data_IF_538383955083
#
_entry.id   IF_538383955083
#
_cell.length_a   1.000
_cell.length_b   1.000
_cell.length_c   1.000
_cell.angle_alpha   90.00
_cell.angle_beta   90.00
_cell.angle_gamma   90.00
#
_symmetry.space_group_name_H-M   'P 1'
#
loop_
_entity.id
_entity.type
_entity.pdbx_description
1 polymer ?
2 polymer ?
3 non-polymer ?
4 non-polymer ?
5 non-polymer ?
6 non-polymer ?
7 water ?
#
# COMPACT_ATOMS: atom_id res chain seq x y z
N UNK A 1 10.45 -8.38 -6.57
CA UNK A 1 9.56 -8.25 -7.73
C UNK A 1 10.18 -8.99 -8.92
N UNK A 2 9.43 -9.91 -9.51
CA UNK A 2 9.83 -10.71 -10.68
C UNK A 2 9.13 -10.15 -11.92
N UNK A 3 9.92 -9.93 -12.98
CA UNK A 3 9.42 -9.50 -14.28
C UNK A 3 8.90 -8.09 -14.38
N UNK A 4 9.36 -7.21 -13.49
CA UNK A 4 9.00 -5.80 -13.53
C UNK A 4 10.13 -4.97 -14.11
N UNK A 5 10.27 -3.75 -13.64
CA UNK A 5 11.34 -2.85 -14.08
C UNK A 5 11.75 -1.99 -12.89
N UNK A 6 12.86 -1.25 -13.01
CA UNK A 6 13.29 -0.34 -11.96
C UNK A 6 12.24 0.78 -11.91
N UNK A 7 11.79 1.15 -10.68
CA UNK A 7 10.90 2.29 -10.55
C UNK A 7 11.81 3.53 -10.65
N UNK A 8 11.64 4.40 -11.68
CA UNK A 8 12.52 5.58 -11.78
C UNK A 8 12.52 6.34 -10.46
N UNK A 9 13.72 6.68 -9.96
CA UNK A 9 13.87 7.40 -8.69
C UNK A 9 12.84 8.54 -8.52
N UNK A 10 12.07 8.49 -7.44
CA UNK A 10 11.05 9.48 -7.12
C UNK A 10 9.68 9.18 -7.69
N UNK A 11 9.55 8.10 -8.51
CA UNK A 11 8.23 7.75 -9.08
C UNK A 11 7.39 6.84 -8.15
N UNK A 12 8.02 6.32 -7.07
CA UNK A 12 7.32 5.51 -6.07
C UNK A 12 7.60 6.21 -4.73
N UNK A 13 7.15 7.49 -4.54
CA UNK A 13 7.61 8.24 -3.37
C UNK A 13 7.01 7.87 -2.03
N UNK A 14 6.02 7.00 -2.02
CA UNK A 14 5.35 6.52 -0.82
C UNK A 14 5.92 5.18 -0.36
N UNK A 15 6.82 4.58 -1.18
CA UNK A 15 7.42 3.29 -0.83
C UNK A 15 8.24 3.44 0.44
N UNK A 16 8.07 2.49 1.39
CA UNK A 16 8.88 2.50 2.63
C UNK A 16 9.77 1.24 2.60
N UNK A 17 10.97 1.34 3.14
CA UNK A 17 11.83 0.19 3.35
C UNK A 17 11.90 -0.01 4.88
N UNK A 18 11.56 -1.20 5.34
CA UNK A 18 11.65 -1.50 6.76
C UNK A 18 12.92 -2.29 7.00
N UNK A 19 13.68 -1.86 8.01
CA UNK A 19 14.96 -2.49 8.44
C UNK A 19 14.87 -2.98 9.86
N UNK A 20 15.55 -4.12 10.16
CA UNK A 20 15.67 -4.60 11.55
C UNK A 20 17.15 -4.89 11.77
N UNK A 21 17.80 -4.16 12.72
CA UNK A 21 19.26 -4.27 12.93
C UNK A 21 20.02 -3.95 11.61
N UNK A 22 19.49 -3.01 10.82
CA UNK A 22 20.09 -2.59 9.55
C UNK A 22 19.88 -3.52 8.36
N UNK A 23 19.24 -4.66 8.58
CA UNK A 23 18.98 -5.67 7.54
C UNK A 23 17.57 -5.45 6.94
N UNK A 24 17.42 -5.66 5.62
CA UNK A 24 16.16 -5.55 4.92
C UNK A 24 15.13 -6.49 5.55
N UNK A 25 13.97 -5.94 5.93
CA UNK A 25 12.92 -6.75 6.52
C UNK A 25 11.72 -6.91 5.58
N UNK A 26 11.09 -5.78 5.22
CA UNK A 26 9.84 -5.71 4.47
C UNK A 26 9.69 -4.35 3.82
N UNK A 27 8.65 -4.21 3.00
CA UNK A 27 8.23 -2.94 2.46
C UNK A 27 7.10 -2.38 3.30
N UNK A 28 6.66 -1.18 2.93
CA UNK A 28 5.55 -0.49 3.57
C UNK A 28 5.06 0.64 2.69
N UNK A 29 3.98 1.31 3.12
CA UNK A 29 3.43 2.44 2.36
C UNK A 29 3.20 3.62 3.28
N UNK A 30 3.77 4.78 2.93
CA UNK A 30 3.54 5.99 3.72
C UNK A 30 2.13 6.52 3.37
N UNK A 31 1.28 6.78 4.39
CA UNK A 31 -0.09 7.28 4.08
C UNK A 31 -0.31 8.72 4.56
N UNK A 32 0.61 9.25 5.37
CA UNK A 32 0.67 10.67 5.81
C UNK A 32 2.06 10.86 6.43
N UNK A 33 2.38 11.98 7.11
CA UNK A 33 3.76 12.17 7.58
C UNK A 33 4.18 11.27 8.75
N UNK A 34 3.24 10.63 9.48
CA UNK A 34 3.73 9.82 10.58
C UNK A 34 3.30 8.34 10.54
N UNK A 35 2.42 7.97 9.62
CA UNK A 35 1.86 6.61 9.59
C UNK A 35 2.25 5.84 8.34
N UNK A 36 2.58 4.56 8.54
CA UNK A 36 3.00 3.61 7.50
C UNK A 36 2.12 2.37 7.60
N UNK A 37 1.67 1.86 6.46
CA UNK A 37 0.87 0.62 6.43
C UNK A 37 1.80 -0.46 5.90
N UNK A 38 1.86 -1.59 6.60
CA UNK A 38 2.65 -2.74 6.17
C UNK A 38 1.84 -4.04 6.42
N UNK A 39 2.49 -5.22 6.37
CA UNK A 39 1.83 -6.51 6.58
C UNK A 39 2.10 -6.95 8.01
N UNK A 40 1.10 -7.54 8.67
CA UNK A 40 1.30 -8.05 10.03
C UNK A 40 2.40 -9.13 10.08
N UNK A 41 2.49 -10.00 9.04
CA UNK A 41 3.45 -11.13 9.06
C UNK A 41 4.92 -10.70 9.08
N UNK A 42 5.18 -9.41 8.68
CA UNK A 42 6.52 -8.81 8.69
C UNK A 42 7.13 -8.85 10.11
N UNK A 43 6.27 -8.84 11.15
CA UNK A 43 6.71 -8.73 12.55
C UNK A 43 6.62 -10.02 13.35
N UNK A 44 6.37 -11.17 12.69
CA UNK A 44 6.22 -12.43 13.41
C UNK A 44 7.50 -12.85 14.14
N UNK A 45 8.66 -12.55 13.56
CA UNK A 45 9.93 -13.01 14.13
C UNK A 45 10.73 -11.94 14.84
N UNK A 46 10.14 -10.75 15.05
CA UNK A 46 10.87 -9.65 15.70
C UNK A 46 11.03 -9.86 17.22
N UNK A 47 12.27 -9.70 17.70
CA UNK A 47 12.58 -9.71 19.14
C UNK A 47 13.12 -8.32 19.51
N UNK A 48 13.92 -7.73 18.60
CA UNK A 48 14.52 -6.40 18.78
C UNK A 48 13.60 -5.28 18.28
N UNK A 49 12.44 -5.08 18.96
CA UNK A 49 11.44 -4.05 18.63
C UNK A 49 12.01 -2.63 18.56
N UNK A 50 13.08 -2.34 19.34
CA UNK A 50 13.74 -1.03 19.36
C UNK A 50 14.74 -0.80 18.21
N UNK A 51 15.01 -1.84 17.40
CA UNK A 51 15.93 -1.72 16.26
C UNK A 51 15.19 -1.75 14.90
N UNK A 52 13.91 -1.37 14.91
CA UNK A 52 13.02 -1.35 13.75
C UNK A 52 13.05 0.07 13.17
N UNK A 53 13.49 0.19 11.92
CA UNK A 53 13.66 1.48 11.24
C UNK A 53 12.88 1.49 9.94
N UNK A 54 12.21 2.63 9.66
CA UNK A 54 11.51 2.87 8.38
C UNK A 54 12.35 3.89 7.59
N UNK A 55 12.59 3.62 6.30
CA UNK A 55 13.36 4.52 5.46
C UNK A 55 12.41 4.93 4.34
N UNK A 56 12.28 6.25 4.15
CA UNK A 56 11.49 6.92 3.11
C UNK A 56 12.47 7.58 2.16
N UNK A 57 12.06 7.75 0.90
CA UNK A 57 12.89 8.39 -0.12
C UNK A 57 14.05 7.50 -0.55
N UNK A 58 13.94 6.20 -0.27
CA UNK A 58 14.96 5.21 -0.67
C UNK A 58 14.78 4.83 -2.13
N UNK A 59 15.88 4.48 -2.81
CA UNK A 59 15.83 4.04 -4.19
C UNK A 59 16.89 2.95 -4.40
N UNK A 60 18.16 3.33 -4.26
CA UNK A 60 19.33 2.45 -4.49
C UNK A 60 19.98 2.12 -3.14
N UNK A 61 19.98 0.83 -2.76
CA UNK A 61 20.52 0.42 -1.44
C UNK A 61 22.03 0.51 -1.31
N UNK A 62 22.72 0.69 -2.43
CA UNK A 62 24.18 0.69 -2.37
C UNK A 62 24.78 2.04 -2.11
N UNK A 63 23.98 3.12 -2.26
CA UNK A 63 24.47 4.49 -2.17
C UNK A 63 23.53 5.38 -1.35
N UNK A 64 24.08 6.31 -0.58
CA UNK A 64 23.30 7.31 0.14
C UNK A 64 23.33 8.56 -0.74
N UNK A 65 22.17 9.01 -1.25
CA UNK A 65 22.18 10.22 -2.09
C UNK A 65 21.62 11.49 -1.40
N UNK A 66 21.21 11.39 -0.15
CA UNK A 66 20.69 12.55 0.59
C UNK A 66 19.18 12.69 0.62
N UNK A 67 18.47 11.92 -0.22
CA UNK A 67 16.99 11.97 -0.24
C UNK A 67 16.37 11.01 0.76
N UNK A 68 17.18 10.09 1.32
CA UNK A 68 16.68 9.10 2.29
C UNK A 68 16.35 9.78 3.61
N UNK A 69 15.30 9.33 4.29
CA UNK A 69 14.95 9.83 5.62
C UNK A 69 14.66 8.60 6.46
N UNK A 70 15.40 8.39 7.56
CA UNK A 70 15.19 7.22 8.44
C UNK A 70 14.44 7.65 9.68
N UNK A 71 13.53 6.80 10.16
CA UNK A 71 12.80 7.06 11.41
C UNK A 71 12.66 5.78 12.19
N UNK A 72 12.70 5.88 13.52
CA UNK A 72 12.44 4.75 14.40
C UNK A 72 10.95 4.48 14.35
N UNK A 73 10.58 3.21 14.42
CA UNK A 73 9.18 2.81 14.45
C UNK A 73 8.77 2.81 15.93
N UNK A 74 7.88 3.72 16.32
CA UNK A 74 7.43 3.87 17.71
C UNK A 74 6.38 2.84 18.08
N UNK A 75 5.51 2.47 17.13
CA UNK A 75 4.42 1.55 17.43
C UNK A 75 4.12 0.70 16.21
N UNK A 76 3.76 -0.57 16.43
CA UNK A 76 3.33 -1.51 15.41
C UNK A 76 1.97 -2.02 15.91
N UNK A 77 0.89 -1.68 15.17
CA UNK A 77 -0.49 -2.00 15.52
C UNK A 77 -1.02 -3.06 14.58
N UNK A 78 -1.42 -4.16 15.17
CA UNK A 78 -1.89 -5.33 14.43
C UNK A 78 -3.34 -5.69 14.84
N UNK A 79 -4.21 -6.12 13.90
CA UNK A 79 -5.59 -6.49 14.30
C UNK A 79 -5.60 -7.71 15.22
N UNK A 80 -6.53 -7.72 16.18
CA UNK A 80 -6.67 -8.85 17.13
C UNK A 80 -6.94 -10.17 16.43
N UNK A 81 -7.54 -10.10 15.22
CA UNK A 81 -7.94 -11.27 14.42
C UNK A 81 -6.76 -11.96 13.69
N UNK A 82 -5.61 -11.26 13.57
CA UNK A 82 -4.43 -11.81 12.91
C UNK A 82 -3.80 -12.87 13.82
N UNK A 83 -3.47 -14.03 13.23
CA UNK A 83 -2.81 -15.10 13.97
C UNK A 83 -1.39 -15.29 13.40
N UNK A 84 -0.31 -15.08 14.19
CA UNK A 84 1.05 -15.30 13.65
C UNK A 84 1.23 -16.64 12.93
N UNK A 85 1.93 -16.59 11.80
CA UNK A 85 2.21 -17.76 10.98
C UNK A 85 1.11 -18.12 10.00
N UNK A 86 -0.02 -17.36 10.02
CA UNK A 86 -1.15 -17.58 9.11
C UNK A 86 -1.28 -16.39 8.12
N UNK A 87 -2.27 -16.47 7.23
CA UNK A 87 -2.47 -15.51 6.14
C UNK A 87 -3.54 -14.45 6.35
N UNK A 88 -4.61 -14.75 7.12
CA UNK A 88 -5.74 -13.82 7.24
C UNK A 88 -5.44 -12.54 8.04
N UNK A 89 -6.10 -11.42 7.68
CA UNK A 89 -5.95 -10.12 8.37
C UNK A 89 -4.48 -9.64 8.40
N UNK A 90 -3.81 -9.77 7.25
CA UNK A 90 -2.38 -9.47 7.14
C UNK A 90 -2.09 -7.97 6.95
N UNK A 91 -2.25 -7.20 8.03
CA UNK A 91 -2.05 -5.74 7.98
C UNK A 91 -1.46 -5.23 9.28
N UNK A 92 -0.64 -4.21 9.19
CA UNK A 92 -0.03 -3.57 10.37
C UNK A 92 -0.01 -2.10 10.10
N UNK A 93 -0.22 -1.32 11.15
CA UNK A 93 -0.20 0.13 11.08
C UNK A 93 0.94 0.61 12.00
N UNK A 94 1.89 1.32 11.41
CA UNK A 94 3.12 1.74 12.07
C UNK A 94 3.14 3.21 12.31
N UNK A 95 3.41 3.62 13.56
CA UNK A 95 3.56 5.02 13.93
C UNK A 95 5.04 5.32 13.97
N UNK A 96 5.45 6.36 13.21
CA UNK A 96 6.86 6.77 13.23
C UNK A 96 7.13 7.63 14.47
N UNK A 97 8.35 7.53 15.02
CA UNK A 97 8.73 8.28 16.22
C UNK A 97 8.72 9.80 15.99
N UNK A 98 9.07 10.22 14.77
CA UNK A 98 9.06 11.63 14.37
C UNK A 98 8.51 11.64 12.95
N UNK A 99 7.74 12.66 12.52
CA UNK A 99 7.26 12.66 11.13
C UNK A 99 8.38 12.73 10.13
N UNK A 100 8.14 12.19 8.94
CA UNK A 100 9.04 12.40 7.80
C UNK A 100 8.71 13.79 7.25
N UNK A 101 9.65 14.38 6.50
CA UNK A 101 9.44 15.67 5.87
C UNK A 101 9.02 15.39 4.41
N UNK A 102 7.84 15.91 4.01
CA UNK A 102 7.45 15.67 2.60
C UNK A 102 8.36 16.46 1.65
N UNK A 103 8.79 15.79 0.57
CA UNK A 103 9.71 16.40 -0.42
C UNK A 103 9.32 15.81 -1.77
N UNK A 104 10.04 16.17 -2.85
CA UNK A 104 9.75 15.58 -4.16
C UNK A 104 9.95 14.06 -4.13
N UNK A 105 10.79 13.57 -3.17
CA UNK A 105 11.08 12.12 -3.09
C UNK A 105 10.32 11.36 -1.97
N UNK A 106 9.56 12.08 -1.13
CA UNK A 106 8.83 11.46 0.00
C UNK A 106 7.42 12.06 -0.02
N UNK A 107 6.44 11.28 -0.43
CA UNK A 107 5.05 11.73 -0.57
C UNK A 107 4.14 10.60 -0.12
N UNK A 108 3.08 10.84 0.67
CA UNK A 108 2.21 9.72 1.03
C UNK A 108 1.29 9.25 -0.10
N UNK A 109 0.88 7.99 -0.05
CA UNK A 109 -0.12 7.46 -0.96
C UNK A 109 -1.47 7.75 -0.31
N UNK A 110 -2.55 8.05 -1.08
CA UNK A 110 -3.85 8.32 -0.45
C UNK A 110 -4.46 7.06 0.10
N UNK A 111 -4.85 7.07 1.36
CA UNK A 111 -5.62 5.96 1.92
C UNK A 111 -7.06 6.34 1.52
N UNK A 112 -7.76 5.53 0.73
CA UNK A 112 -9.11 5.96 0.26
C UNK A 112 -10.20 5.71 1.28
N UNK A 113 -11.41 6.28 1.05
CA UNK A 113 -12.57 5.93 1.86
C UNK A 113 -13.02 4.55 1.42
N UNK A 114 -13.68 3.81 2.33
CA UNK A 114 -14.12 2.45 2.05
C UNK A 114 -15.06 2.36 0.83
N UNK A 115 -16.14 3.19 0.80
CA UNK A 115 -17.12 3.20 -0.30
C UNK A 115 -16.44 3.44 -1.64
N UNK A 116 -15.62 4.47 -1.74
CA UNK A 116 -14.87 4.77 -2.96
C UNK A 116 -13.98 3.57 -3.38
N UNK A 117 -13.31 2.97 -2.40
CA UNK A 117 -12.44 1.82 -2.71
C UNK A 117 -13.21 0.58 -3.19
N UNK A 118 -14.32 0.25 -2.52
CA UNK A 118 -15.14 -0.92 -2.89
C UNK A 118 -15.92 -0.70 -4.19
N UNK A 119 -16.53 0.46 -4.37
CA UNK A 119 -17.39 0.60 -5.54
C UNK A 119 -16.68 1.16 -6.78
N UNK A 120 -15.47 1.72 -6.65
CA UNK A 120 -14.75 2.27 -7.80
C UNK A 120 -13.35 1.66 -7.95
N UNK A 121 -12.49 1.81 -6.92
CA UNK A 121 -11.10 1.32 -7.04
C UNK A 121 -10.98 -0.18 -7.28
N UNK A 122 -11.87 -0.98 -6.67
CA UNK A 122 -11.87 -2.44 -6.80
C UNK A 122 -12.07 -2.91 -8.27
N UNK A 123 -12.58 -2.01 -9.15
CA UNK A 123 -12.84 -2.29 -10.58
C UNK A 123 -11.81 -1.70 -11.53
N UNK A 124 -10.76 -1.06 -10.99
CA UNK A 124 -9.65 -0.59 -11.84
C UNK A 124 -8.81 -1.88 -12.03
N UNK A 125 -8.65 -2.34 -13.29
CA UNK A 125 -8.00 -3.62 -13.55
C UNK A 125 -6.56 -3.71 -13.08
N UNK A 126 -5.70 -2.80 -13.54
CA UNK A 126 -4.28 -2.84 -13.22
C UNK A 126 -3.89 -1.92 -12.10
N UNK A 127 -2.89 -2.37 -11.33
CA UNK A 127 -2.33 -1.58 -10.23
C UNK A 127 -0.85 -1.91 -10.12
N UNK A 128 -0.09 -1.06 -9.47
CA UNK A 128 1.37 -1.25 -9.35
C UNK A 128 1.75 -1.84 -8.01
N UNK A 129 2.70 -2.79 -8.02
CA UNK A 129 3.21 -3.41 -6.78
C UNK A 129 4.71 -3.17 -6.82
N UNK A 130 5.33 -2.85 -5.68
CA UNK A 130 6.73 -2.49 -5.72
C UNK A 130 7.52 -2.95 -4.48
N UNK A 131 8.84 -3.01 -4.63
CA UNK A 131 9.70 -3.38 -3.53
C UNK A 131 11.10 -3.80 -3.94
N UNK A 132 11.94 -4.08 -2.93
CA UNK A 132 13.32 -4.50 -3.12
C UNK A 132 13.45 -6.02 -2.89
N UNK A 133 12.39 -6.76 -3.15
CA UNK A 133 12.33 -8.22 -3.00
C UNK A 133 13.10 -8.95 -4.08
N UNK A 134 12.98 -10.28 -4.09
CA UNK A 134 13.67 -11.21 -5.01
C UNK A 134 13.35 -10.87 -6.44
N UNK A 135 14.38 -10.87 -7.29
CA UNK A 135 14.24 -10.63 -8.73
C UNK A 135 13.87 -11.94 -9.43
N UNK A 136 14.07 -13.07 -8.74
CA UNK A 136 13.80 -14.44 -9.22
C UNK A 136 13.47 -15.28 -8.01
N UNK A 137 12.68 -16.34 -8.22
CA UNK A 137 12.43 -17.31 -7.16
C UNK A 137 13.80 -17.95 -6.81
N UNK A 138 14.15 -17.99 -5.52
CA UNK A 138 15.43 -18.54 -5.02
C UNK A 138 16.65 -17.71 -5.55
N UNK A 139 16.40 -16.43 -5.88
CA UNK A 139 17.40 -15.52 -6.39
C UNK A 139 17.70 -14.36 -5.47
N UNK A 140 18.63 -13.50 -5.88
CA UNK A 140 19.04 -12.31 -5.12
C UNK A 140 17.88 -11.28 -5.08
N UNK A 141 17.88 -10.44 -4.04
CA UNK A 141 16.94 -9.32 -3.91
C UNK A 141 17.54 -8.15 -4.69
N UNK A 142 16.70 -7.14 -5.06
CA UNK A 142 17.10 -5.99 -5.86
C UNK A 142 17.83 -4.93 -5.08
N UNK A 143 18.80 -4.26 -5.73
CA UNK A 143 19.49 -3.11 -5.13
C UNK A 143 18.71 -1.82 -5.44
N UNK A 144 17.95 -1.82 -6.56
CA UNK A 144 17.12 -0.64 -6.91
C UNK A 144 15.66 -1.00 -6.78
N UNK A 145 14.84 -0.01 -6.36
CA UNK A 145 13.41 -0.26 -6.18
C UNK A 145 12.80 -0.72 -7.51
N UNK A 146 12.05 -1.84 -7.47
CA UNK A 146 11.39 -2.39 -8.64
C UNK A 146 9.87 -2.20 -8.55
N UNK A 147 9.21 -2.10 -9.70
CA UNK A 147 7.77 -1.89 -9.82
C UNK A 147 7.22 -2.80 -10.91
N UNK A 148 6.00 -3.26 -10.72
CA UNK A 148 5.32 -4.16 -11.63
C UNK A 148 3.83 -3.84 -11.73
N UNK A 149 3.31 -3.85 -12.96
CA UNK A 149 1.87 -3.61 -13.20
C UNK A 149 1.17 -5.00 -13.18
N UNK A 150 0.16 -5.17 -12.32
CA UNK A 150 -0.55 -6.46 -12.17
C UNK A 150 -2.07 -6.28 -12.29
N UNK A 151 -2.78 -7.24 -12.94
CA UNK A 151 -4.26 -7.13 -13.00
C UNK A 151 -4.92 -7.84 -11.83
N UNK A 152 -6.03 -7.27 -11.34
CA UNK A 152 -6.77 -7.81 -10.22
C UNK A 152 -7.83 -8.78 -10.74
N UNK A 153 -8.07 -9.84 -9.98
CA UNK A 153 -9.06 -10.86 -10.29
C UNK A 153 -10.15 -10.91 -9.25
N UNK A 154 -11.36 -11.32 -9.67
CA UNK A 154 -12.47 -11.55 -8.73
C UNK A 154 -12.07 -12.88 -8.07
N UNK A 155 -12.35 -13.03 -6.77
CA UNK A 155 -11.91 -14.25 -6.05
C UNK A 155 -12.43 -15.55 -6.70
N UNK A 156 -13.70 -15.59 -7.20
CA UNK A 156 -14.24 -16.77 -7.90
C UNK A 156 -13.30 -17.15 -9.07
N UNK A 157 -12.82 -16.14 -9.84
CA UNK A 157 -11.92 -16.30 -10.97
C UNK A 157 -10.52 -16.73 -10.57
N UNK A 158 -10.00 -16.22 -9.41
CA UNK A 158 -8.69 -16.64 -8.92
C UNK A 158 -8.71 -18.11 -8.55
N UNK A 159 -9.76 -18.55 -7.83
CA UNK A 159 -9.96 -19.94 -7.39
C UNK A 159 -10.09 -20.91 -8.57
N UNK A 160 -10.75 -20.47 -9.66
CA UNK A 160 -10.92 -21.26 -10.88
C UNK A 160 -9.63 -21.36 -11.70
N UNK A 161 -8.88 -20.24 -11.84
CA UNK A 161 -7.65 -20.18 -12.63
C UNK A 161 -6.40 -20.73 -11.93
N UNK A 162 -6.47 -21.08 -10.64
CA UNK A 162 -5.32 -21.57 -9.88
C UNK A 162 -5.16 -23.10 -9.86
N UNK A 163 -3.88 -23.55 -9.88
CA UNK A 163 -3.48 -24.96 -9.82
C UNK A 163 -3.30 -25.39 -8.34
N UNK A 164 -2.14 -25.99 -7.96
CA UNK A 164 -1.83 -26.42 -6.59
C UNK A 164 -0.32 -26.44 -6.29
N UNK A 169 -4.12 -22.59 1.12
CA UNK A 169 -5.03 -21.79 1.95
C UNK A 169 -6.18 -21.13 1.16
N UNK A 170 -7.22 -20.69 1.88
CA UNK A 170 -8.40 -20.02 1.29
C UNK A 170 -8.11 -18.55 0.99
N UNK A 171 -8.84 -17.97 0.04
CA UNK A 171 -8.76 -16.57 -0.30
C UNK A 171 -10.01 -15.99 0.35
N UNK A 172 -9.82 -15.27 1.48
CA UNK A 172 -10.93 -14.72 2.27
C UNK A 172 -11.40 -13.38 1.71
N UNK A 173 -12.44 -12.84 2.33
CA UNK A 173 -12.98 -11.53 1.99
C UNK A 173 -12.00 -10.39 2.39
N UNK A 174 -10.93 -10.73 3.12
CA UNK A 174 -9.89 -9.77 3.56
C UNK A 174 -8.65 -9.83 2.64
N UNK A 175 -8.80 -10.49 1.47
CA UNK A 175 -7.72 -10.67 0.50
C UNK A 175 -8.26 -10.50 -0.90
N UNK A 176 -7.34 -10.37 -1.86
CA UNK A 176 -7.65 -10.43 -3.28
C UNK A 176 -6.43 -10.93 -4.03
N UNK A 177 -6.65 -11.59 -5.18
CA UNK A 177 -5.56 -12.05 -6.05
C UNK A 177 -5.28 -11.00 -7.09
N UNK A 178 -4.02 -10.93 -7.49
CA UNK A 178 -3.58 -10.09 -8.58
C UNK A 178 -2.30 -10.67 -9.14
N UNK A 179 -2.13 -10.50 -10.44
CA UNK A 179 -0.92 -10.99 -11.10
C UNK A 179 -1.21 -11.88 -12.30
N UNK A 180 -0.31 -12.87 -12.48
CA UNK A 180 -0.30 -13.77 -13.63
C UNK A 180 -0.06 -15.20 -13.18
N UNK A 181 -0.70 -16.18 -13.86
CA UNK A 181 -0.54 -17.59 -13.54
C UNK A 181 0.51 -18.27 -14.43
N UNK A 182 1.15 -17.52 -15.34
CA UNK A 182 2.11 -18.10 -16.30
C UNK A 182 3.57 -18.12 -15.79
N UNK A 183 3.76 -17.77 -14.51
CA UNK A 183 5.06 -17.73 -13.85
C UNK A 183 6.03 -16.65 -14.28
N UNK A 184 5.56 -15.60 -14.96
CA UNK A 184 6.47 -14.57 -15.46
C UNK A 184 6.62 -13.33 -14.57
N UNK A 185 5.53 -12.95 -13.87
CA UNK A 185 5.47 -11.68 -13.13
C UNK A 185 4.77 -11.84 -11.79
N UNK A 186 5.39 -11.33 -10.72
CA UNK A 186 4.79 -11.41 -9.38
C UNK A 186 5.58 -10.55 -8.43
N UNK A 187 5.00 -10.30 -7.24
CA UNK A 187 5.74 -9.71 -6.13
C UNK A 187 6.23 -10.97 -5.36
N UNK A 188 7.27 -10.82 -4.51
CA UNK A 188 7.89 -11.94 -3.78
C UNK A 188 7.86 -11.71 -2.27
N UNK A 189 8.30 -12.72 -1.47
CA UNK A 189 8.35 -12.55 -0.01
C UNK A 189 9.11 -11.32 0.46
N UNK A 190 10.19 -10.93 -0.21
CA UNK A 190 10.97 -9.75 0.20
C UNK A 190 10.23 -8.45 -0.08
N UNK A 191 9.14 -8.52 -0.86
CA UNK A 191 8.31 -7.32 -1.15
C UNK A 191 7.18 -7.19 -0.13
N UNK A 192 7.02 -8.20 0.75
CA UNK A 192 5.94 -8.27 1.76
C UNK A 192 5.76 -6.93 2.44
N UNK A 193 4.51 -6.49 2.58
CA UNK A 193 4.19 -5.22 3.26
C UNK A 193 4.12 -4.02 2.34
N UNK A 194 4.69 -4.17 1.14
CA UNK A 194 4.75 -3.11 0.14
C UNK A 194 3.38 -2.75 -0.44
N UNK A 195 3.30 -1.61 -1.14
CA UNK A 195 2.01 -1.17 -1.72
C UNK A 195 1.55 -1.90 -2.97
N UNK A 196 0.24 -1.98 -3.12
CA UNK A 196 -0.48 -2.35 -4.34
C UNK A 196 -1.29 -1.03 -4.50
N UNK A 197 -0.84 -0.16 -5.43
CA UNK A 197 -1.32 1.20 -5.63
C UNK A 197 -2.14 1.31 -6.91
N UNK A 198 -3.32 1.93 -6.80
CA UNK A 198 -4.28 2.04 -7.91
C UNK A 198 -4.48 3.49 -8.36
N UNK A 199 -4.35 3.74 -9.67
CA UNK A 199 -4.52 5.06 -10.26
C UNK A 199 -5.99 5.29 -10.64
N UNK A 200 -6.54 6.46 -10.27
CA UNK A 200 -7.92 6.80 -10.63
C UNK A 200 -8.04 8.31 -10.75
N UNK A 201 -8.43 8.78 -11.96
CA UNK A 201 -8.60 10.20 -12.28
C UNK A 201 -7.44 11.10 -11.77
N UNK A 202 -6.21 10.68 -12.09
CA UNK A 202 -4.99 11.44 -11.83
C UNK A 202 -4.33 11.31 -10.46
N UNK A 203 -4.86 10.44 -9.61
CA UNK A 203 -4.35 10.26 -8.23
C UNK A 203 -4.20 8.78 -7.89
N UNK A 204 -3.16 8.45 -7.07
CA UNK A 204 -2.89 7.08 -6.67
C UNK A 204 -3.42 6.80 -5.26
N UNK A 205 -3.99 5.59 -5.08
CA UNK A 205 -4.57 5.18 -3.80
C UNK A 205 -4.06 3.81 -3.36
N UNK A 206 -4.10 3.58 -2.05
CA UNK A 206 -3.69 2.29 -1.47
C UNK A 206 -4.85 1.33 -1.50
N UNK A 207 -4.72 0.24 -2.27
CA UNK A 207 -5.77 -0.78 -2.34
C UNK A 207 -5.33 -2.15 -1.81
N UNK A 208 -4.04 -2.42 -1.79
CA UNK A 208 -3.59 -3.72 -1.34
C UNK A 208 -2.25 -3.66 -0.66
N UNK A 209 -1.88 -4.75 0.01
CA UNK A 209 -0.58 -4.91 0.67
C UNK A 209 0.00 -6.25 0.18
N UNK A 210 1.27 -6.26 -0.24
CA UNK A 210 1.97 -7.53 -0.62
C UNK A 210 1.89 -8.47 0.59
N UNK A 211 1.18 -9.61 0.44
CA UNK A 211 0.89 -10.45 1.59
C UNK A 211 1.46 -11.89 1.48
N UNK A 212 0.93 -12.72 0.55
CA UNK A 212 1.40 -14.11 0.47
C UNK A 212 1.21 -14.73 -0.93
N UNK A 213 1.67 -15.97 -1.06
CA UNK A 213 1.56 -16.74 -2.30
C UNK A 213 2.42 -17.98 -2.19
N UNK A 214 2.72 -18.63 -3.35
CA UNK A 214 3.57 -19.84 -3.43
C UNK A 214 4.86 -19.54 -4.18
N UNK A 215 6.01 -19.92 -3.61
CA UNK A 215 7.36 -19.64 -4.10
C UNK A 215 7.39 -18.16 -4.42
N UNK A 216 7.66 -17.83 -5.69
CA UNK A 216 7.55 -16.52 -6.33
C UNK A 216 7.39 -16.73 -7.81
N UNK A 217 6.35 -16.10 -8.40
CA UNK A 217 6.04 -16.20 -9.84
C UNK A 217 5.98 -17.71 -10.24
N UNK A 218 5.24 -18.49 -9.43
CA UNK A 218 5.04 -19.94 -9.62
C UNK A 218 3.88 -20.13 -10.59
N UNK A 219 4.10 -20.93 -11.66
CA UNK A 219 3.04 -21.23 -12.66
C UNK A 219 1.81 -21.80 -11.93
N UNK A 220 0.64 -21.35 -12.34
CA UNK A 220 -0.63 -21.76 -11.75
C UNK A 220 -1.04 -21.03 -10.48
N UNK A 221 -0.24 -20.01 -10.06
CA UNK A 221 -0.51 -19.26 -8.81
C UNK A 221 -0.40 -17.76 -8.98
N UNK A 222 -1.34 -17.03 -8.36
CA UNK A 222 -1.36 -15.56 -8.40
C UNK A 222 -0.81 -15.03 -7.07
N UNK A 223 -0.41 -13.76 -7.03
CA UNK A 223 0.00 -13.13 -5.77
C UNK A 223 -1.27 -12.83 -4.98
N UNK A 224 -1.21 -12.91 -3.65
CA UNK A 224 -2.37 -12.65 -2.79
C UNK A 224 -2.07 -11.40 -1.97
N UNK A 225 -3.04 -10.47 -1.94
CA UNK A 225 -2.84 -9.14 -1.34
C UNK A 225 -3.89 -8.87 -0.28
N UNK A 226 -3.50 -8.18 0.81
CA UNK A 226 -4.46 -7.81 1.85
C UNK A 226 -5.45 -6.80 1.23
N UNK A 227 -6.75 -7.01 1.43
CA UNK A 227 -7.80 -6.13 0.88
C UNK A 227 -7.97 -4.95 1.81
N UNK A 228 -7.20 -3.89 1.57
CA UNK A 228 -7.12 -2.71 2.44
C UNK A 228 -8.50 -2.05 2.72
N UNK A 229 -9.43 -2.09 1.76
CA UNK A 229 -10.78 -1.48 1.91
C UNK A 229 -11.52 -1.99 3.16
N UNK A 230 -11.23 -3.23 3.58
CA UNK A 230 -11.85 -3.82 4.78
C UNK A 230 -11.36 -3.19 6.07
N UNK A 231 -10.25 -2.46 6.01
CA UNK A 231 -9.56 -1.90 7.18
C UNK A 231 -9.57 -0.39 7.31
N UNK A 232 -10.23 0.31 6.37
CA UNK A 232 -10.23 1.79 6.42
C UNK A 232 -10.67 2.36 7.77
N UNK A 233 -11.85 1.95 8.27
CA UNK A 233 -12.41 2.44 9.52
C UNK A 233 -11.47 2.10 10.69
N UNK A 234 -10.92 0.85 10.69
CA UNK A 234 -10.00 0.37 11.70
C UNK A 234 -8.74 1.27 11.75
N UNK A 235 -8.16 1.56 10.58
CA UNK A 235 -6.97 2.42 10.45
C UNK A 235 -7.25 3.85 10.91
N UNK A 236 -8.36 4.46 10.40
CA UNK A 236 -8.71 5.85 10.75
C UNK A 236 -8.90 6.05 12.23
N UNK A 237 -9.56 5.11 12.90
CA UNK A 237 -9.78 5.21 14.34
C UNK A 237 -8.44 5.14 15.09
N UNK A 238 -7.54 4.25 14.67
CA UNK A 238 -6.23 4.15 15.31
C UNK A 238 -5.39 5.40 15.07
N UNK A 239 -5.51 6.00 13.88
CA UNK A 239 -4.72 7.22 13.62
C UNK A 239 -5.19 8.40 14.47
N UNK A 240 -6.41 8.33 14.99
CA UNK A 240 -6.96 9.40 15.85
C UNK A 240 -6.66 9.13 17.34
N UNK A 241 -6.02 7.99 17.65
CA UNK A 241 -5.76 7.57 19.02
C UNK A 241 -4.41 8.04 19.55
N UNK A 242 -4.30 8.17 20.88
CA UNK A 242 -3.04 8.50 21.51
C UNK A 242 -2.08 7.31 21.54
N UNK A 243 -0.76 7.56 21.36
CA UNK A 243 0.22 6.47 21.47
C UNK A 243 0.15 5.80 22.85
N UNK A 244 0.48 4.48 22.92
CA UNK A 244 0.48 3.65 24.13
C UNK A 244 1.88 3.12 24.40
N UNK A 245 2.32 2.96 25.68
CA UNK A 245 3.67 2.43 25.94
C UNK A 245 3.83 1.01 25.34
N UNK A 246 5.03 0.71 24.87
CA UNK A 246 5.33 -0.57 24.23
C UNK A 246 5.15 -0.47 22.73
N UNK A 247 6.07 -1.04 21.96
CA UNK A 247 6.02 -0.95 20.49
C UNK A 247 4.82 -1.73 19.93
N UNK A 248 4.74 -3.02 20.21
CA UNK A 248 3.63 -3.80 19.67
C UNK A 248 2.29 -3.58 20.38
N UNK A 249 1.23 -3.29 19.60
CA UNK A 249 -0.12 -3.15 20.11
C UNK A 249 -1.07 -4.04 19.29
N UNK A 250 -1.88 -4.87 19.97
CA UNK A 250 -2.91 -5.62 19.28
C UNK A 250 -4.19 -4.82 19.49
N UNK A 251 -4.88 -4.47 18.41
CA UNK A 251 -6.10 -3.66 18.51
C UNK A 251 -7.29 -4.44 18.02
N UNK A 252 -8.44 -4.34 18.72
CA UNK A 252 -9.62 -5.10 18.30
C UNK A 252 -10.03 -4.85 16.84
N UNK A 253 -10.34 -5.92 16.14
CA UNK A 253 -10.86 -5.83 14.78
C UNK A 253 -12.16 -6.64 14.80
N UNK A 254 -13.31 -6.13 14.30
CA UNK A 254 -13.52 -4.82 13.63
C UNK A 254 -13.27 -3.60 14.51
N UNK B 1 -26.58 7.26 -6.74
CA UNK B 1 -25.83 7.98 -7.78
C UNK B 1 -24.32 7.64 -7.69
N UNK B 2 -23.79 7.50 -6.46
CA UNK B 2 -22.37 7.21 -6.21
C UNK B 2 -21.91 5.85 -6.73
N UNK B 3 -22.82 4.87 -6.79
CA UNK B 3 -22.54 3.53 -7.30
C UNK B 3 -22.16 3.54 -8.78
N UNK B 4 -22.80 4.44 -9.57
CA UNK B 4 -22.59 4.60 -11.01
C UNK B 4 -21.52 5.65 -11.36
N UNK B 5 -20.39 5.17 -11.96
CA UNK B 5 -19.25 5.99 -12.39
C UNK B 5 -18.79 7.00 -11.31
N UNK B 6 -18.81 6.54 -10.04
CA UNK B 6 -18.38 7.30 -8.86
C UNK B 6 -19.21 8.60 -8.68
N UNK B 7 -20.45 8.58 -9.20
CA UNK B 7 -21.38 9.72 -9.18
C UNK B 7 -20.84 10.93 -9.91
N UNK B 8 -19.87 10.72 -10.79
CA UNK B 8 -19.18 11.78 -11.54
C UNK B 8 -18.05 12.42 -10.73
N UNK B 9 -17.88 12.03 -9.45
CA UNK B 9 -16.86 12.60 -8.57
C UNK B 9 -15.45 12.19 -8.97
N UNK B 10 -14.48 13.11 -8.82
CA UNK B 10 -13.06 12.79 -9.08
C UNK B 10 -12.52 11.90 -7.95
N UNK B 11 -12.93 12.18 -6.69
CA UNK B 11 -12.51 11.42 -5.53
C UNK B 11 -13.69 10.76 -4.80
N UNK B 12 -14.13 11.29 -3.66
CA UNK B 12 -15.18 10.67 -2.85
C UNK B 12 -16.56 11.16 -3.19
N UNK B 13 -17.56 10.29 -2.98
CA UNK B 13 -18.97 10.55 -3.29
C UNK B 13 -19.84 10.15 -2.10
N UNK B 14 -20.78 11.04 -1.73
CA UNK B 14 -21.79 10.80 -0.68
C UNK B 14 -23.19 10.99 -1.29
N UNK B 15 -24.06 9.99 -1.09
CA UNK B 15 -25.45 10.02 -1.54
C UNK B 15 -26.29 10.71 -0.50
N UNK B 16 -27.27 11.50 -0.94
CA UNK B 16 -28.19 12.18 -0.04
C UNK B 16 -29.64 11.83 -0.37
N UNK B 17 -30.57 12.06 0.61
CA UNK B 17 -31.99 11.75 0.51
C UNK B 17 -32.60 12.24 -0.81
N UNK B 18 -32.66 11.32 -1.77
CA UNK B 18 -33.18 11.60 -3.11
C UNK B 18 -32.12 11.57 -4.20
N UNK B 19 -32.31 12.42 -5.23
CA UNK B 19 -31.41 12.54 -6.39
C UNK B 19 -30.19 13.47 -6.12
N UNK B 20 -29.91 13.73 -4.81
CA UNK B 20 -28.80 14.57 -4.35
C UNK B 20 -27.49 13.78 -4.15
N UNK B 21 -26.37 14.39 -4.53
CA UNK B 21 -25.05 13.80 -4.43
C UNK B 21 -24.05 14.90 -4.06
N UNK B 22 -23.10 14.61 -3.14
CA UNK B 22 -22.04 15.55 -2.80
C UNK B 22 -20.70 14.84 -3.03
N UNK B 23 -19.81 15.46 -3.82
CA UNK B 23 -18.46 14.94 -4.01
C UNK B 23 -17.64 15.55 -2.90
N UNK B 24 -16.58 14.85 -2.48
CA UNK B 24 -15.69 15.34 -1.45
C UNK B 24 -14.27 14.97 -1.86
N UNK B 25 -13.29 15.48 -1.12
CA UNK B 25 -11.88 15.30 -1.44
C UNK B 25 -11.10 14.87 -0.21
N UNK B 26 -10.00 14.13 -0.42
CA UNK B 26 -9.08 13.71 0.65
C UNK B 26 -8.47 15.03 1.19
N UNK B 27 -7.97 15.01 2.43
CA UNK B 27 -7.27 16.14 3.01
C UNK B 27 -6.14 16.59 2.06
N UNK B 28 -5.86 17.90 2.00
CA UNK B 28 -4.82 18.40 1.11
C UNK B 28 -5.36 18.71 -0.28
N UNK B 29 -6.69 18.66 -0.43
CA UNK B 29 -7.43 19.00 -1.65
C UNK B 29 -8.72 19.75 -1.31
N UNK B 30 -9.18 20.60 -2.24
CA UNK B 30 -10.46 21.32 -2.15
C UNK B 30 -11.27 21.01 -3.42
N UNK B 31 -12.60 21.00 -3.28
CA UNK B 31 -13.55 20.76 -4.36
C UNK B 31 -13.77 22.03 -5.16
N UNK B 32 -13.70 21.92 -6.49
CA UNK B 32 -13.90 23.06 -7.37
C UNK B 32 -15.40 23.35 -7.49
N UNK B 33 -15.76 24.52 -8.04
CA UNK B 33 -17.17 24.96 -8.22
C UNK B 33 -17.98 24.03 -9.14
N UNK B 34 -17.30 23.19 -9.95
CA UNK B 34 -18.01 22.20 -10.76
C UNK B 34 -18.69 21.14 -9.85
N UNK B 35 -18.27 21.10 -8.58
CA UNK B 35 -18.81 20.18 -7.59
C UNK B 35 -18.28 18.76 -7.73
N UNK B 36 -17.33 18.54 -8.63
CA UNK B 36 -16.79 17.18 -8.88
C UNK B 36 -15.27 17.08 -8.78
N UNK B 37 -14.54 18.12 -9.23
CA UNK B 37 -13.08 18.14 -9.31
C UNK B 37 -12.42 18.49 -8.00
N UNK B 38 -11.22 17.89 -7.75
CA UNK B 38 -10.39 18.11 -6.56
C UNK B 38 -9.07 18.74 -6.99
N UNK B 39 -8.73 19.88 -6.38
CA UNK B 39 -7.49 20.59 -6.67
C UNK B 39 -6.57 20.57 -5.40
N UNK B 40 -5.27 20.33 -5.54
CA UNK B 40 -4.39 20.34 -4.34
C UNK B 40 -4.39 21.70 -3.63
N UNK B 41 -4.32 21.67 -2.30
CA UNK B 41 -4.22 22.90 -1.48
C UNK B 41 -2.86 22.98 -0.81
N UNK B 42 -2.07 21.88 -0.92
CA UNK B 42 -0.76 21.75 -0.28
C UNK B 42 0.30 21.46 -1.32
N UNK B 43 1.57 21.63 -0.95
CA UNK B 43 2.70 21.40 -1.85
C UNK B 43 2.83 19.94 -2.28
N UNK B 44 2.63 18.98 -1.32
CA UNK B 44 2.78 17.53 -1.55
C UNK B 44 1.50 16.77 -1.23
N UNK B 45 0.45 16.94 -2.07
CA UNK B 45 -0.81 16.23 -1.83
C UNK B 45 -0.58 14.73 -1.97
N UNK B 46 -1.36 13.93 -1.26
CA UNK B 46 -1.21 12.46 -1.38
C UNK B 46 -1.49 11.99 -2.80
N UNK B 47 -0.82 10.89 -3.18
CA UNK B 47 -1.12 10.18 -4.43
C UNK B 47 -0.74 10.89 -5.71
N UNK B 48 0.09 11.92 -5.61
CA UNK B 48 0.61 12.66 -6.76
C UNK B 48 2.13 12.57 -6.74
N UNK B 49 2.74 12.42 -7.92
CA UNK B 49 4.18 12.23 -8.06
C UNK B 49 4.84 13.50 -8.51
N UNK B 50 5.51 14.24 -7.59
CA UNK B 50 6.09 15.55 -7.94
C UNK B 50 6.96 15.62 -9.17
N UNK B 51 7.89 14.67 -9.38
CA UNK B 51 8.77 14.73 -10.56
C UNK B 51 7.96 14.62 -11.88
N UNK B 52 6.80 13.94 -11.83
CA UNK B 52 5.92 13.81 -13.00
C UNK B 52 5.02 15.04 -13.12
N UNK B 53 4.50 15.58 -12.00
CA UNK B 53 3.66 16.78 -11.98
C UNK B 53 4.39 18.02 -12.47
N UNK B 54 5.67 18.16 -12.08
CA UNK B 54 6.54 19.28 -12.45
C UNK B 54 7.01 19.20 -13.92
N UNK B 55 6.99 17.99 -14.52
CA UNK B 55 7.34 17.74 -15.92
C UNK B 55 6.28 18.36 -16.85
X LIG C 1 5.44 -15.64 7.55
X LIG C 1 8.89 -11.86 7.04
X LIG C 1 7.93 -14.42 7.56
X LIG C 1 9.55 -11.18 5.94
X LIG C 1 9.71 -10.68 7.31
X LIG C 1 7.70 -16.96 3.50
X LIG C 1 2.00 -16.05 5.27
X LIG C 1 7.13 -14.40 8.70
X LIG C 1 5.89 -15.00 8.69
X LIG C 1 5.15 -14.74 -0.68
X LIG C 1 2.22 -17.11 6.37
X LIG C 1 4.69 -14.64 -2.01
X LIG C 1 5.85 -14.99 2.17
X LIG C 1 4.68 -15.88 2.55
X LIG C 1 3.87 -15.55 3.65
X LIG C 1 2.82 -16.38 4.05
X LIG C 1 2.57 -17.53 3.31
X LIG C 1 3.36 -17.86 2.22
X LIG C 1 4.40 -17.04 1.85
X LIG C 1 8.34 -15.17 5.14
X LIG C 1 7.58 -15.57 3.93
X LIG C 1 7.51 -15.07 6.39
X LIG C 1 6.24 -15.67 6.42
X LIG C 1 4.12 -16.15 7.48
X LIG C 1 9.42 -13.46 7.65
X LIG C 1 10.41 -13.99 6.75
X LIG C 1 9.77 -13.30 9.04
X LIG C 1 3.68 -17.18 6.72
X LIG C 1 4.42 -18.03 6.23
X LIG C 1 5.45 -13.75 1.53
X LIG C 1 5.01 -13.67 0.20
X LIG C 1 4.42 -12.49 -0.24
X LIG C 1 3.93 -12.38 -1.50
X LIG C 1 4.04 -13.44 -2.44
X LIG C 1 3.60 -13.39 -3.81
X LIG C 1 3.82 -14.45 -4.68
X LIG C 1 4.43 -15.55 -4.21
X LIG C 1 4.84 -15.71 -2.93
X LIG C 1 2.92 -12.34 -4.30
X LIG C 1 6.77 -14.66 3.36
X LIG C 1 6.72 -13.51 3.76
X LIG C 1 7.80 -11.74 7.12
X LIG C 1 10.39 -11.64 5.43
X LIG C 1 8.97 -10.62 5.20
X LIG C 1 10.66 -10.81 7.84
X LIG C 1 9.27 -9.75 7.63
X LIG C 1 8.45 -17.51 4.06
X LIG C 1 7.99 -17.03 2.45
X LIG C 1 6.78 -17.51 3.64
X LIG C 1 2.26 -15.07 5.66
X LIG C 1 0.95 -15.98 5.02
X LIG C 1 7.45 -13.91 9.62
X LIG C 1 5.28 -14.96 9.59
X LIG C 1 5.62 -15.69 -0.42
X LIG C 1 1.65 -16.86 7.27
X LIG C 1 1.81 -18.06 6.05
X LIG C 1 6.45 -15.55 1.45
X LIG C 1 4.06 -14.63 4.21
X LIG C 1 1.74 -18.17 3.59
X LIG C 1 3.15 -18.77 1.66
X LIG C 1 5.03 -17.35 1.01
X LIG C 1 9.16 -15.86 5.34
X LIG C 1 8.83 -14.22 4.87
X LIG C 1 5.90 -16.19 5.53
X LIG C 1 3.47 -15.68 8.09
X LIG C 1 5.48 -12.90 2.07
X LIG C 1 4.33 -11.64 0.44
X LIG C 1 3.43 -11.44 -1.77
X LIG C 1 4.54 -16.33 -4.97
X LIG C 1 5.22 -16.66 -2.56
X LIG C 1 2.62 -11.55 -3.73
X LIG C 1 2.65 -12.31 -5.27
X LIG D 1 20.10 5.05 -1.20
X LIG E 1 13.23 9.10 14.59
X LIG E 1 13.73 10.16 13.70
X LIG E 1 13.28 9.64 15.93
X LIG E 1 11.95 8.69 14.30
X LIG E 1 14.16 8.02 14.52
X LIG F 1 15.26 -9.62 15.88
X LIG F 1 15.62 -9.52 17.29
X LIG F 1 14.26 -8.62 15.57
X LIG F 1 14.75 -10.97 15.64
X LIG F 1 16.47 -9.40 15.11
X LIG G 1 -3.17 -18.76 -5.35
X LIG G 1 -2.48 -17.62 -4.76
X LIG G 1 -4.53 -18.82 -4.84
X LIG G 1 -3.20 -18.62 -6.80
X LIG G 1 -2.46 -19.96 -4.92
X LIG H 1 -5.10 10.03 6.22
X LIG H 1 -5.11 11.03 5.15
X LIG H 1 -4.70 10.68 7.46
X LIG H 1 -6.44 9.48 6.36
X LIG H 1 -4.18 8.93 5.92
X LIG I 1 3.06 -10.03 16.77
X LIG I 1 1.99 -10.51 15.96
X LIG I 1 4.14 -11.07 16.87
X LIG I 1 5.32 -10.50 17.45
X LIG I 1 3.70 -12.25 17.71
X LIG I 1 4.33 -13.43 17.24
X LIG J 1 5.28 4.38 -10.41
X LIG J 1 4.55 4.71 -9.21
X LIG J 1 5.10 5.43 -11.48
X LIG J 1 5.99 5.16 -12.57
X LIG J 1 3.68 5.49 -12.00
X LIG J 1 3.50 6.61 -12.86
X LIG K 1 14.28 -10.77 12.48
X LIG K 1 15.57 -10.86 13.06
X LIG K 1 14.26 -11.54 11.17
X LIG K 1 14.71 -12.88 11.40
X LIG K 1 12.85 -11.55 10.63
X LIG K 1 12.83 -12.23 9.38
#
# INVERSE_FOLDING_TARGET
IVGGKVCPKGECPWQVLLLVNGAQLCGGTLINTIWVVSAAHCFDKIKNWRNLIAVLGEHDLSEHDGDEQSRRVAQVIIPSTYVPGTTNHDIALLRLHQPVVLTDHVVPLCLPERTFSERTLAFVRFSLVSGWGQLLDRGATALELMVLNVPRLMTQDCLQQSRKVGDSPNITEYMFCAGYSDGSKDSCKGDSGGPHATHYRGTWYLTGIVSWGQGCATVGHFGVYTRVSQYIEWLQKLMRSEPRPGVLLRAPFP
ICVNENGGCEQYCSDHTGTKRSCRCHEGYSLLADGVSCTPTVEYPCGKIPILEKR
7KR C13 C18 C16 C19 C20 C23 C24 C11 C12 C34 C27 C33 C1 C2 C3 C4 C5 C6 C7 C8 N9 C10 C14 N15 S17 O21 O22 C25 O26 N28 C29 C30 C31 C32 C35 N36 C37 C38 N39 C40 O41 H53 H54 H55 H57 H56 H59 H58 H60 H61 H62 H49 H50 H68 H63 H64 H42 H43 H44 H45 H46 H47 H48 H51 H52 H65 H66 H67 H69 H70 H72 H71
CA CA
SO4 S O1 O2 O3 O4
SO4 S O1 O2 O3 O4
SO4 S O1 O2 O3 O4
SO4 S O1 O2 O3 O4
GOL C1 O1 C2 O2 C3 O3
GOL C1 O1 C2 O2 C3 O3
GOL C1 O1 C2 O2 C3 O3
#
